data_IF_651108558867
#
_entry.id   IF_651108558867
#
_cell.length_a   1.000
_cell.length_b   1.000
_cell.length_c   1.000
_cell.angle_alpha   90.00
_cell.angle_beta   90.00
_cell.angle_gamma   90.00
#
_symmetry.space_group_name_H-M   'P 1'
#
loop_
_entity.id
_entity.type
_entity.pdbx_description
1 polymer ?
#
# COMPACT_ATOMS: atom_id res chain seq x y z
N UNK A 1 6.87 -0.27 21.17
CA UNK A 1 5.52 -0.27 21.74
C UNK A 1 5.29 -1.78 21.63
N UNK A 2 4.83 -2.06 23.15
CA UNK A 2 4.36 -3.01 23.80
C UNK A 2 3.14 -3.43 22.91
N UNK A 3 3.36 -4.44 22.32
CA UNK A 3 2.05 -5.36 22.05
C UNK A 3 1.42 -6.37 23.00
N UNK A 4 0.44 -5.85 23.93
CA UNK A 4 -0.07 -6.13 24.80
C UNK A 4 -1.83 -6.14 24.60
N UNK A 5 -2.32 -6.78 23.44
CA UNK A 5 -3.74 -7.15 22.85
C UNK A 5 -3.94 -8.36 22.69
N UNK A 6 -5.04 -8.80 22.73
CA UNK A 6 -5.51 -10.21 22.47
C UNK A 6 -5.30 -10.42 21.13
N UNK A 7 -4.83 -11.58 20.35
CA UNK A 7 -4.72 -11.33 18.99
C UNK A 7 -6.11 -11.63 18.59
N UNK A 8 -6.73 -12.15 19.26
CA UNK A 8 -8.25 -12.42 18.38
C UNK A 8 -9.12 -10.87 18.06
N UNK A 9 -8.69 -10.20 18.94
CA UNK A 9 -9.05 -8.60 19.29
C UNK A 9 -8.49 -8.20 18.34
N UNK A 10 -7.14 -8.14 17.90
CA UNK A 10 -6.29 -7.59 16.47
C UNK A 10 -7.29 -8.04 15.62
N UNK A 11 -7.77 -8.94 15.26
CA UNK A 11 -7.70 -9.88 14.09
C UNK A 11 -9.59 -9.10 13.65
N UNK A 12 -10.60 -8.36 14.97
CA UNK A 12 -11.41 -8.21 14.93
C UNK A 12 -11.33 -6.81 14.19
N UNK A 13 -10.14 -5.93 14.62
CA UNK A 13 -10.10 -4.89 13.86
C UNK A 13 -9.66 -4.59 12.25
N UNK A 14 -8.92 -5.79 11.96
CA UNK A 14 -8.58 -6.05 10.84
C UNK A 14 -9.72 -6.34 10.01
N UNK A 15 -10.84 -6.82 10.40
CA UNK A 15 -11.67 -7.80 9.58
C UNK A 15 -12.54 -6.03 9.52
N UNK A 16 -12.92 -5.60 10.11
CA UNK A 16 -13.12 -4.19 10.09
C UNK A 16 -12.87 -3.11 8.97
N UNK A 17 -11.41 -3.16 8.82
CA UNK A 17 -10.53 -2.50 7.84
C UNK A 17 -10.28 -3.35 6.61
N UNK A 18 -10.36 -4.36 6.79
CA UNK A 18 -11.03 -5.20 5.43
C UNK A 18 -11.92 -4.96 4.59
N UNK A 19 -12.99 -4.69 5.45
CA UNK A 19 -14.40 -4.33 4.98
C UNK A 19 -14.51 -3.03 4.38
N UNK A 20 -13.63 -1.78 5.31
CA UNK A 20 -13.79 -0.17 4.88
C UNK A 20 -12.80 -0.33 3.43
N UNK A 21 -12.11 -0.96 3.37
CA UNK A 21 -10.70 -0.82 2.44
C UNK A 21 -11.08 -1.36 1.56
N UNK A 22 -12.46 -2.10 1.23
CA UNK A 22 -13.26 -2.55 -0.23
C UNK A 22 -12.44 -3.70 -0.32
N UNK A 23 -11.55 -4.43 0.11
CA UNK A 23 -11.12 -5.88 0.17
C UNK A 23 -12.19 -6.73 -0.16
N UNK A 24 -12.01 -7.79 -1.13
CA UNK A 24 -13.00 -8.64 -1.31
C UNK A 24 -13.59 -9.79 -0.11
N UNK A 25 -14.97 -10.13 -0.19
CA UNK A 25 -15.61 -10.54 0.90
C UNK A 25 -15.06 -12.10 0.73
N UNK A 26 -14.60 -12.78 -0.28
CA UNK A 26 -13.95 -14.14 -0.53
C UNK A 26 -12.94 -14.02 -1.69
N UNK A 27 -11.88 -14.50 -1.18
CA UNK A 27 -10.10 -14.72 -1.47
C UNK A 27 -10.52 -16.38 -2.61
N UNK A 28 -11.57 -16.54 -2.81
CA UNK A 28 -11.19 -18.15 -3.57
C UNK A 28 -11.19 -17.96 -5.15
N UNK A 29 -9.63 -18.97 -5.46
CA UNK A 29 -9.37 -18.72 -6.41
C UNK A 29 -8.06 -17.56 -6.74
N UNK A 30 -7.88 -16.66 -6.02
CA UNK A 30 -7.30 -15.70 -5.90
C UNK A 30 -6.01 -15.61 -5.02
N UNK A 31 -4.94 -14.98 -5.59
CA UNK A 31 -3.29 -15.13 -5.05
C UNK A 31 -3.84 -13.27 -4.41
N UNK A 32 -2.80 -13.65 -3.24
CA UNK A 32 -2.87 -12.55 -1.81
C UNK A 32 -1.62 -12.02 -1.55
N UNK A 33 -0.35 -10.47 -1.92
CA UNK A 33 0.41 -10.22 -1.13
C UNK A 33 0.06 -9.32 -0.52
N UNK A 34 0.77 -9.14 0.73
CA UNK A 34 0.50 -7.90 1.75
C UNK A 34 2.11 -7.33 1.91
N UNK A 35 2.85 -5.77 1.78
CA UNK A 35 3.03 -5.32 1.64
C UNK A 35 3.79 -4.46 2.62
N UNK A 36 4.51 -4.73 3.53
CA UNK A 36 4.65 -4.04 4.86
C UNK A 36 3.59 -4.90 5.64
N UNK A 37 3.70 -6.23 6.20
CA UNK A 37 2.52 -6.68 6.57
C UNK A 37 2.27 -6.93 7.83
N UNK A 38 3.40 -6.26 8.82
CA UNK A 38 3.46 -6.25 10.25
C UNK A 38 3.29 -7.70 11.18
N UNK A 39 2.25 -7.36 12.03
CA UNK A 39 1.68 -8.57 12.29
C UNK A 39 1.16 -9.58 11.68
N UNK A 40 0.85 -9.22 10.20
CA UNK A 40 0.36 -10.45 9.12
C UNK A 40 -1.44 -10.75 9.40
N UNK A 41 -1.72 -9.63 9.83
CA UNK A 41 -3.16 -10.14 9.96
C UNK A 41 -4.30 -10.15 8.80
N UNK A 42 -4.03 -9.10 7.37
CA UNK A 42 -4.52 -9.12 6.31
C UNK A 42 -3.58 -10.50 5.42
N UNK A 43 -3.09 -11.06 5.93
CA UNK A 43 -2.57 -12.20 5.24
C UNK A 43 -3.65 -13.18 5.50
N UNK A 44 -3.75 -13.28 7.36
CA UNK A 44 -4.35 -14.31 7.84
C UNK A 44 -5.63 -14.25 7.32
N UNK A 45 -6.38 -12.95 7.18
CA UNK A 45 -7.96 -13.14 7.10
C UNK A 45 -7.97 -13.22 5.41
N UNK A 46 -7.09 -13.43 4.36
CA UNK A 46 -6.74 -13.87 2.90
C UNK A 46 -7.21 -15.21 2.98
N UNK A 47 -6.34 -16.09 3.42
CA UNK A 47 -6.08 -17.26 4.09
C UNK A 47 -7.92 -17.52 4.55
N UNK A 48 -8.12 -17.73 5.77
CA UNK A 48 -9.59 -17.59 6.02
C UNK A 48 -10.80 -17.51 4.90
N UNK A 49 -10.51 -16.42 3.92
CA UNK A 49 -11.28 -15.94 3.06
C UNK A 49 -11.24 -17.00 2.05
N UNK A 50 -10.25 -17.86 1.53
CA UNK A 50 -9.99 -18.95 0.90
C UNK A 50 -9.16 -18.85 -0.07
N UNK A 51 -7.98 -17.51 0.13
CA UNK A 51 -7.17 -17.43 -0.99
C UNK A 51 -6.41 -18.66 -1.28
N UNK A 52 -6.30 -18.58 -2.65
CA UNK A 52 -5.09 -19.54 -3.12
C UNK A 52 -3.77 -20.04 -2.62
N UNK A 53 -3.24 -18.37 -2.42
CA UNK A 53 -1.75 -18.44 -1.93
C UNK A 53 -2.01 -16.81 -1.53
N UNK A 54 -1.62 -16.56 -0.08
CA UNK A 54 -1.82 -15.46 0.72
C UNK A 54 0.03 -15.76 1.28
N UNK A 55 0.51 -14.36 0.93
CA UNK A 55 2.26 -14.25 1.38
C UNK A 55 2.16 -12.74 1.70
N UNK A 56 2.41 -12.48 2.83
CA UNK A 56 3.20 -11.06 3.69
C UNK A 56 4.41 -10.76 3.37
N UNK A 57 5.10 -9.68 2.94
CA UNK A 57 6.30 -9.40 3.31
C UNK A 57 6.31 -7.99 4.10
N UNK A 58 7.59 -7.88 4.62
CA UNK A 58 8.12 -6.94 5.64
C UNK A 58 9.60 -6.85 5.75
N UNK A 59 10.09 -5.32 5.64
CA UNK A 59 11.87 -5.35 6.03
C UNK A 59 11.76 -5.69 7.39
N UNK A 60 11.12 -5.75 8.33
CA UNK A 60 11.28 -6.37 9.81
C UNK A 60 11.22 -7.80 9.81
N UNK A 61 12.83 -8.11 10.42
CA UNK A 61 13.06 -9.82 9.85
C UNK A 61 12.22 -10.55 11.45
N UNK A 62 11.44 -9.93 12.07
CA UNK A 62 10.63 -10.83 13.21
C UNK A 62 9.82 -11.03 12.51
N UNK A 63 9.64 -12.46 13.15
CA UNK A 63 8.31 -13.14 12.62
C UNK A 63 7.19 -13.06 13.07
N UNK A 64 6.07 -12.52 11.83
CA UNK A 64 4.82 -11.98 12.61
C UNK A 64 3.75 -12.49 13.46
N UNK A 65 3.24 -11.45 14.31
CA UNK A 65 2.23 -12.18 15.31
C UNK A 65 1.87 -13.56 14.55
N UNK A 66 0.69 -13.28 13.60
CA UNK A 66 -0.02 -14.51 12.78
C UNK A 66 1.10 -15.53 12.32
N UNK A 67 0.64 -16.86 12.69
CA UNK A 67 1.01 -18.19 11.90
C UNK A 67 0.77 -18.69 10.16
N UNK A 68 1.81 -17.54 9.33
CA UNK A 68 1.00 -16.89 7.86
C UNK A 68 2.70 -16.98 7.42
N UNK A 69 2.23 -17.79 6.10
CA UNK A 69 3.30 -17.45 4.95
C UNK A 69 4.34 -15.84 4.94
N UNK A 70 5.58 -16.53 5.16
CA UNK A 70 6.16 -14.75 5.04
C UNK A 70 7.70 -14.56 4.95
N UNK A 71 7.84 -13.82 3.98
CA UNK A 71 9.03 -13.49 3.99
C UNK A 71 9.67 -12.05 4.43
N UNK A 72 10.61 -11.61 5.02
CA UNK A 72 11.52 -10.91 5.43
C UNK A 72 12.15 -10.16 4.38
N UNK A 73 12.01 -9.26 3.30
CA UNK A 73 12.65 -8.62 2.46
C UNK A 73 12.25 -7.39 2.02
N UNK A 74 12.97 -6.23 1.86
CA UNK A 74 13.05 -5.01 1.02
C UNK A 74 12.19 -5.05 0.07
N UNK A 75 11.10 -4.54 -0.10
CA UNK A 75 10.37 -4.20 -1.80
C UNK A 75 11.36 -3.40 -2.27
N UNK A 76 12.03 -2.67 -2.17
CA UNK A 76 13.10 -1.96 -3.19
C UNK A 76 14.55 -3.52 -3.30
N UNK A 77 14.76 -4.29 -3.02
CA UNK A 77 15.74 -5.23 -3.41
C UNK A 77 15.44 -5.55 -4.70
N UNK A 78 16.03 -6.76 -4.69
CA UNK A 78 15.91 -7.40 -6.09
C UNK A 78 15.27 -9.24 -5.79
N UNK A 79 15.11 -8.97 -4.89
CA UNK A 79 14.62 -10.06 -3.89
C UNK A 79 13.02 -10.16 -4.20
N UNK A 80 12.98 -8.70 -4.19
CA UNK A 80 11.20 -8.75 -4.21
C UNK A 80 10.91 -8.78 -5.40
N UNK A 81 11.52 -8.52 -6.67
CA UNK A 81 11.37 -8.51 -7.99
C UNK A 81 11.72 -9.89 -8.27
N UNK A 82 12.29 -11.00 -7.49
CA UNK A 82 12.05 -12.42 -8.02
C UNK A 82 10.77 -13.18 -7.40
N UNK A 83 9.77 -12.36 -6.71
CA UNK A 83 8.49 -12.99 -6.40
C UNK A 83 7.54 -12.94 -7.53
N UNK A 84 6.92 -14.04 -7.42
CA UNK A 84 5.56 -13.84 -8.21
C UNK A 84 4.58 -13.37 -8.22
N UNK A 85 3.58 -12.60 -9.18
CA UNK A 85 2.81 -11.78 -9.52
C UNK A 85 1.28 -12.26 -8.63
N UNK A 86 0.24 -11.26 -7.72
CA UNK A 86 -0.64 -11.45 -7.58
C UNK A 86 -1.61 -11.02 -8.08
N UNK A 87 -2.87 -11.71 -7.85
CA UNK A 87 -3.76 -11.25 -8.25
C UNK A 87 -4.56 -9.80 -7.77
N UNK A 88 -4.30 -9.84 -6.23
CA UNK A 88 -4.55 -8.81 -5.02
C UNK A 88 -3.30 -8.46 -4.51
N UNK A 89 -2.52 -7.30 -4.60
CA UNK A 89 -1.66 -6.67 -4.08
C UNK A 89 -2.16 -5.71 -2.73
N UNK A 90 -2.07 -5.31 -1.67
CA UNK A 90 -2.19 -4.54 -0.98
C UNK A 90 -1.02 -4.07 0.00
N UNK A 91 -1.00 -2.51 -0.23
CA UNK A 91 0.03 -1.90 0.45
C UNK A 91 -0.57 -0.57 1.05
N UNK A 92 -0.56 -0.90 2.41
CA UNK A 92 -1.43 -0.42 3.93
C UNK A 92 -0.18 0.58 4.40
N UNK A 93 0.18 1.92 4.51
CA UNK A 93 0.62 2.40 5.34
C UNK A 93 2.14 2.33 5.13
N UNK A 94 2.64 2.06 3.69
CA UNK A 94 4.43 2.18 3.53
C UNK A 94 4.72 3.12 2.51
N UNK A 95 3.95 3.71 1.68
CA UNK A 95 3.65 4.99 1.28
C UNK A 95 4.76 5.89 1.38
N UNK A 96 4.20 6.79 2.68
CA UNK A 96 4.55 7.20 3.31
C UNK A 96 6.20 7.52 4.08
N UNK A 97 6.46 5.91 4.18
CA UNK A 97 7.86 5.43 4.96
C UNK A 97 8.64 5.52 3.74
N UNK A 98 8.38 5.88 2.19
CA UNK A 98 9.63 5.54 1.84
C UNK A 98 10.27 6.75 0.85
N UNK A 99 11.69 6.74 0.62
CA UNK A 99 12.07 7.97 0.01
C UNK A 99 12.17 7.85 -1.03
N UNK A 100 11.54 7.14 -2.11
CA UNK A 100 10.75 6.83 -3.44
C UNK A 100 9.84 6.20 -3.60
N UNK A 101 8.82 7.03 -3.17
CA UNK A 101 7.36 6.49 -4.13
C UNK A 101 6.74 6.44 -5.65
N UNK A 102 7.41 6.76 -5.86
CA UNK A 102 7.21 5.92 -7.72
C UNK A 102 8.23 4.79 -7.89
N UNK A 103 9.09 4.77 -7.44
CA UNK A 103 9.72 3.59 -7.23
C UNK A 103 9.03 2.31 -6.70
N UNK A 104 8.47 2.74 -5.28
CA UNK A 104 7.15 1.94 -4.65
C UNK A 104 6.55 1.27 -6.02
N UNK A 105 5.39 2.15 -6.40
CA UNK A 105 4.19 2.37 -6.64
C UNK A 105 4.50 1.01 -8.15
N UNK A 106 5.70 1.76 -9.04
CA UNK A 106 6.07 1.08 -9.82
C UNK A 106 6.88 -0.86 -9.71
N UNK A 107 7.22 -1.04 -8.52
CA UNK A 107 7.44 -2.00 -7.99
C UNK A 107 6.00 -2.80 -7.86
N UNK A 108 4.87 -2.19 -7.03
CA UNK A 108 3.62 -2.73 -7.02
C UNK A 108 2.94 -3.38 -8.22
N UNK A 109 2.97 -2.53 -9.15
CA UNK A 109 2.70 -2.52 -10.49
C UNK A 109 3.39 -4.21 -11.32
N UNK A 110 4.26 -3.70 -11.10
CA UNK A 110 4.80 -5.10 -11.63
C UNK A 110 4.22 -6.75 -10.46
N UNK A 111 4.17 -6.53 -9.34
CA UNK A 111 3.49 -7.22 -8.60
C UNK A 111 2.06 -7.96 -8.67
N UNK A 112 1.60 -7.23 -9.37
CA UNK A 112 0.00 -6.65 -9.35
C UNK A 112 -0.71 -7.42 -10.75
N UNK A 113 -1.63 -8.42 -10.71
CA UNK A 113 -2.32 -8.51 -12.18
C UNK A 113 -3.69 -8.33 -12.31
N UNK A 114 -4.51 -7.81 -10.86
CA UNK A 114 -5.99 -7.52 -10.88
C UNK A 114 -6.38 -6.45 -10.43
N UNK A 115 -5.57 -5.95 -9.30
CA UNK A 115 -5.81 -4.87 -8.11
C UNK A 115 -4.97 -4.70 -7.15
N UNK A 116 -4.37 -3.52 -7.15
CA UNK A 116 -3.61 -2.92 -6.33
C UNK A 116 -4.73 -2.20 -5.34
N UNK A 117 -4.71 -2.86 -3.96
CA UNK A 117 -5.26 -1.72 -2.45
C UNK A 117 -4.23 -1.03 -2.05
N UNK A 118 -4.02 0.51 -2.39
CA UNK A 118 -3.05 1.54 -1.87
C UNK A 118 -3.94 1.96 -0.40
N UNK A 119 -3.32 1.84 0.64
CA UNK A 119 -3.73 2.73 1.77
C UNK A 119 -2.38 3.76 2.24
N UNK A 120 -2.90 5.16 2.44
CA UNK A 120 -1.93 5.96 3.08
C UNK A 120 -2.53 7.29 3.75
N UNK A 121 -1.71 8.03 4.57
CA UNK A 121 -1.73 8.96 5.27
C UNK A 121 -1.91 9.68 3.67
N UNK A 122 -2.74 11.24 4.09
CA UNK A 122 -2.87 12.21 3.16
C UNK A 122 -3.04 13.70 3.90
N UNK A 123 -2.23 14.81 2.97
CA UNK A 123 -2.36 15.87 3.79
C UNK A 123 -3.85 16.14 3.01
N UNK A 124 -4.92 17.66 3.61
CA UNK A 124 -6.24 17.81 2.96
C UNK A 124 -5.80 19.20 2.42
N UNK A 125 -4.53 19.41 2.26
CA UNK A 125 -4.21 20.86 1.79
C UNK A 125 -4.06 20.74 0.41
N UNK A 126 -4.39 21.70 -0.20
CA UNK A 126 -4.39 22.28 -1.93
C UNK A 126 -5.30 21.46 -2.71
N UNK A 127 -5.69 22.31 -3.94
CA UNK A 127 -6.31 22.14 -4.90
C UNK A 127 -5.45 21.08 -5.87
N UNK A 128 -4.01 21.08 -5.92
CA UNK A 128 -3.41 20.80 -7.05
C UNK A 128 -2.32 19.40 -6.50
N UNK A 129 -2.12 18.85 -7.08
CA UNK A 129 -1.24 17.73 -6.95
C UNK A 129 -0.11 17.77 -6.04
N UNK A 130 0.12 18.15 -4.63
CA UNK A 130 1.31 18.26 -4.07
C UNK A 130 1.43 16.84 -3.04
N UNK A 131 2.78 17.21 -2.75
CA UNK A 131 3.50 16.03 -1.57
C UNK A 131 4.25 16.73 -1.06
N UNK A 132 3.99 16.60 0.53
CA UNK A 132 5.06 17.85 1.30
C UNK A 132 6.02 16.79 1.97
N UNK A 133 7.28 17.13 2.17
CA UNK A 133 8.43 16.51 2.93
C UNK A 133 8.18 16.82 4.26
N UNK A 134 8.23 15.74 5.16
CA UNK A 134 7.85 15.35 6.22
C UNK A 134 9.63 15.32 7.30
N UNK A 135 10.04 16.71 7.76
CA UNK A 135 11.49 15.95 8.04
C UNK A 135 11.56 16.39 9.53
N UNK A 136 10.54 15.96 9.87
CA UNK A 136 10.58 15.79 11.48
C UNK A 136 9.66 14.99 12.04
N UNK A 137 8.98 14.67 12.89
CA UNK A 137 8.10 13.39 13.64
C UNK A 137 6.40 14.51 13.42
N UNK A 138 5.90 14.95 12.27
CA UNK A 138 4.76 15.50 12.59
C UNK A 138 3.61 14.81 12.11
N UNK A 139 4.00 13.58 11.86
CA UNK A 139 3.09 11.85 11.17
C UNK A 139 2.99 11.33 12.44
N UNK A 140 2.20 11.16 13.24
CA UNK A 140 1.94 10.51 14.53
C UNK A 140 3.34 10.51 15.17
N UNK A 141 4.41 11.25 15.61
CA UNK A 141 5.43 11.02 16.43
C UNK A 141 6.41 10.21 15.46
N UNK A 142 6.18 10.14 14.37
CA UNK A 142 6.77 9.02 13.27
C UNK A 142 8.24 9.60 12.63
N UNK A 143 9.43 9.48 13.02
CA UNK A 143 10.78 10.16 11.81
C UNK A 143 10.71 9.51 10.51
N UNK A 144 10.29 8.17 10.27
CA UNK A 144 10.38 7.75 9.67
C UNK A 144 9.41 7.74 8.51
N UNK A 145 8.35 8.94 8.34
CA UNK A 145 8.06 9.25 7.55
C UNK A 145 8.76 10.42 6.70
N UNK A 146 8.89 10.34 5.26
CA UNK A 146 9.36 10.83 4.09
C UNK A 146 8.19 12.13 3.64
N UNK A 147 6.92 11.66 3.25
CA UNK A 147 5.87 12.29 2.58
C UNK A 147 4.72 12.35 2.90
N UNK A 148 4.07 13.42 2.89
CA UNK A 148 2.76 13.58 3.03
C UNK A 148 1.61 13.97 1.61
N UNK A 149 1.29 13.06 0.86
CA UNK A 149 1.04 13.43 -0.21
C UNK A 149 -0.69 14.09 0.36
N UNK A 150 -1.37 14.67 -1.24
CA UNK A 150 -2.82 14.48 -0.80
C UNK A 150 -3.19 13.86 -1.63
N UNK A 151 -4.68 13.50 -1.73
CA UNK A 151 -5.55 12.94 -2.63
C UNK A 151 -5.32 13.06 -4.23
N UNK A 152 -5.43 14.23 -5.07
CA UNK A 152 -4.61 14.58 -6.52
C UNK A 152 -3.75 14.25 -6.76
N UNK A 153 -2.74 14.34 -5.53
CA UNK A 153 -1.08 13.72 -5.64
C UNK A 153 -1.19 11.82 -5.93
N UNK A 154 -1.75 11.28 -4.73
CA UNK A 154 -1.83 9.90 -5.32
C UNK A 154 -2.34 9.42 -5.98
N UNK A 155 -3.54 9.90 -7.14
CA UNK A 155 -4.22 9.67 -8.54
C UNK A 155 -3.34 9.94 -9.30
N UNK A 156 -2.45 10.99 -9.78
CA UNK A 156 -1.77 11.09 -10.50
C UNK A 156 -0.46 10.74 -10.16
N UNK A 157 0.10 9.95 -9.15
CA UNK A 157 1.38 8.97 -9.07
C UNK A 157 0.99 7.81 -9.74
N UNK A 158 -0.40 7.46 -9.44
CA UNK A 158 -0.62 5.65 -9.75
C UNK A 158 -1.37 5.92 -11.34
N UNK A 159 -1.69 6.87 -11.73
CA UNK A 159 -1.81 7.26 -13.47
C UNK A 159 -0.13 7.03 -13.93
N UNK A 160 0.29 7.71 -13.89
CA UNK A 160 1.83 8.19 -14.11
C UNK A 160 2.55 6.75 -14.03
N UNK A 161 2.25 5.15 -13.11
CA UNK A 161 2.83 4.26 -12.82
C UNK A 161 1.88 3.39 -13.61
N UNK A 162 0.89 3.69 -14.54
CA UNK A 162 0.12 2.88 -15.20
C UNK A 162 -0.47 2.17 -14.16
N UNK A 163 -1.36 2.66 -13.39
CA UNK A 163 -2.29 2.12 -12.69
C UNK A 163 -3.44 2.72 -13.94
N UNK A 164 -5.24 2.40 -13.67
CA UNK A 164 -6.27 3.00 -14.60
C UNK A 164 -7.09 2.49 -13.72
N UNK A 165 -7.87 3.05 -13.64
CA UNK A 165 -9.37 2.76 -12.71
C UNK A 165 -9.58 3.03 -11.30
N UNK A 166 -8.68 3.92 -10.96
CA UNK A 166 -8.12 4.60 -9.67
C UNK A 166 -9.86 4.72 -8.99
N UNK A 167 -9.95 4.45 -7.79
CA UNK A 167 -11.21 4.59 -7.06
C UNK A 167 -11.23 5.09 -5.40
N UNK A 168 -11.18 5.68 -5.01
CA UNK A 168 -11.01 5.86 -3.42
C UNK A 168 -12.22 4.81 -3.14
N UNK A 169 -11.86 3.86 -2.27
CA UNK A 169 -13.08 3.34 -1.31
C UNK A 169 -12.97 3.14 0.14
N UNK A 170 -12.29 4.40 0.76
CA UNK A 170 -12.11 4.30 2.03
C UNK A 170 -11.70 5.53 2.01
N UNK A 171 -12.15 6.59 3.22
CA UNK A 171 -11.57 7.89 3.81
C UNK A 171 -11.89 8.00 5.59
N UNK A 172 -10.73 7.69 6.64
CA UNK A 172 -10.76 8.22 7.57
C UNK A 172 -11.85 9.76 8.14
N UNK A 173 -11.91 9.40 9.51
CA UNK A 173 -12.18 10.87 10.03
C UNK A 173 -11.17 11.88 10.25
N UNK A 174 -11.15 12.96 10.08
CA UNK A 174 -10.25 13.81 10.34
C UNK A 174 -9.59 13.86 11.15
N UNK A 175 -8.11 13.55 11.38
CA UNK A 175 -7.13 14.05 12.30
C UNK A 175 -6.68 15.18 12.35
N UNK A 176 -7.44 16.11 13.68
CA UNK A 176 -6.98 17.81 13.74
C UNK A 176 -6.04 17.75 13.74
N UNK A 177 -5.20 17.22 15.17
CA UNK A 177 -4.01 17.59 15.14
C UNK A 177 -2.75 17.76 14.09
N UNK A 178 -2.97 16.89 12.88
CA UNK A 178 -1.76 17.01 11.85
C UNK A 178 -2.61 17.52 10.30
N UNK A 179 -4.17 17.51 10.45
CA UNK A 179 -5.18 18.03 9.72
C UNK A 179 -4.86 16.87 8.23
N UNK A 180 -4.59 15.73 8.74
CA UNK A 180 -4.50 13.98 7.90
C UNK A 180 -5.80 13.49 7.67
N UNK A 181 -6.01 12.77 6.69
CA UNK A 181 -7.04 11.66 6.59
C UNK A 181 -6.03 10.14 6.31
N UNK A 182 -6.73 9.27 6.52
CA UNK A 182 -6.33 7.88 5.99
C UNK A 182 -7.20 7.30 4.70
N UNK A 183 -6.81 7.52 3.76
CA UNK A 183 -7.19 7.03 2.68
C UNK A 183 -7.10 5.74 1.97
N UNK A 184 -8.26 4.72 0.96
CA UNK A 184 -7.47 3.93 0.68
C UNK A 184 -8.18 3.82 -0.74
N UNK A 185 -7.27 3.34 -2.10
CA UNK A 185 -7.42 3.28 -2.98
C UNK A 185 -7.44 1.68 -4.04
N UNK A 186 -8.47 1.75 -4.58
CA UNK A 186 -8.38 0.51 -5.58
C UNK A 186 -7.84 1.05 -7.16
N UNK A 187 -7.37 0.18 -7.81
CA UNK A 187 -6.61 0.53 -9.07
C UNK A 187 -6.20 -0.71 -9.55
N UNK A 188 -6.40 -0.57 -11.39
CA UNK A 188 -5.99 -1.76 -11.82
C UNK A 188 -4.46 -1.94 -12.71
N UNK A 189 -3.62 -2.48 -12.66
CA UNK A 189 -2.03 -1.98 -13.31
C UNK A 189 -2.97 -2.13 -15.54
N UNK A 190 -1.94 -1.62 -16.23
CA UNK A 190 -2.49 -1.44 -17.65
C UNK A 190 -0.80 -1.49 -18.28
N UNK A 191 -0.79 -2.12 -19.33
CA UNK A 191 -0.01 -2.67 -19.47
C UNK A 191 0.68 -1.07 -20.85
N UNK A 192 0.65 0.01 -20.43
CA UNK A 192 1.04 1.71 -21.26
C UNK A 192 2.19 2.02 -19.90
N UNK A 193 3.25 2.18 -20.41
CA UNK A 193 3.90 3.58 -19.73
C UNK A 193 3.85 4.45 -20.55
N UNK A 194 3.26 5.33 -19.30
CA UNK A 194 3.41 6.80 -19.05
C UNK A 194 4.37 7.45 -20.29
N UNK A 195 4.20 8.38 -20.71
CA UNK A 195 5.23 9.00 -21.48
C UNK A 195 6.00 9.63 -20.63
N UNK A 196 5.50 10.06 -19.44
CA UNK A 196 5.93 10.32 -18.18
C UNK A 196 7.30 9.53 -17.87
N UNK A 197 8.06 8.19 -18.24
CA UNK A 197 8.65 7.52 -18.54
C UNK A 197 9.64 8.10 -18.99
N UNK A 198 9.36 8.55 -20.50
CA UNK A 198 10.47 8.92 -21.34
C UNK A 198 11.10 10.09 -20.68
N UNK A 199 12.34 10.08 -20.26
CA UNK A 199 13.11 10.87 -20.30
C UNK A 199 13.55 12.40 -20.62
N UNK A 200 12.80 12.48 -22.05
CA UNK A 200 12.94 13.55 -23.00
C UNK A 200 11.88 13.91 -23.73
N UNK A 201 11.23 14.77 -23.94
CA UNK A 201 10.65 15.05 -25.71
C UNK A 201 11.24 14.54 -26.54
N UNK A 202 9.88 13.94 -27.05
CA UNK A 202 10.58 13.29 -29.12
C UNK A 202 11.34 14.03 -29.93
N UNK A 203 11.10 15.39 -29.30
CA UNK A 203 11.99 16.27 -30.76
C UNK A 203 13.51 16.33 -30.24
N UNK A 204 13.89 16.12 -29.25
CA UNK A 204 15.57 16.19 -28.54
C UNK A 204 16.38 14.54 -29.29
N UNK A 205 16.05 13.67 -29.95
CA UNK A 205 16.26 12.80 -30.84
C UNK A 205 16.55 12.81 -32.45
#
# INVERSE_FOLDING_TARGET
MRINSNLEENLIEVRKKWIEIGLPKSMKNLTFLDVGCWGGGFVKLAIEKGAKKALGIDIIKSKPIHNIPFIAIDIFSERFLALPTFDIVFCGGVLYHTENPISLLRRLKIKTKKHLYLKSALSLKNEEPVMKILPTNELGNNFSNWWLPNEKCIIAMLESTGFTNIKKTHESKLNPKNNTKVCSFISSPKNILSEKILPRKKELL
#
